data_IF_362375992413
#
_entry.id   IF_362375992413
#
_cell.length_a   1.000
_cell.length_b   1.000
_cell.length_c   1.000
_cell.angle_alpha   90.00
_cell.angle_beta   90.00
_cell.angle_gamma   90.00
#
_symmetry.space_group_name_H-M   'P 1'
#
loop_
_entity.id
_entity.type
_entity.pdbx_description
1 polymer ?
#
# COMPACT_ATOMS: atom_id res chain seq x y z
N UNK A 1 -6.34 21.51 -79.96
CA UNK A 1 -5.35 21.13 -78.83
C UNK A 1 -4.81 22.24 -78.10
N UNK A 2 -4.74 23.62 -78.29
CA UNK A 2 -4.48 24.23 -77.34
C UNK A 2 -5.31 24.92 -76.20
N UNK A 3 -6.50 25.16 -76.34
CA UNK A 3 -7.58 25.46 -74.92
C UNK A 3 -7.36 24.14 -74.07
N UNK A 4 -7.30 23.08 -73.98
CA UNK A 4 -6.70 21.71 -73.56
C UNK A 4 -5.72 22.14 -72.98
N UNK A 5 -4.54 22.28 -73.43
CA UNK A 5 -3.49 22.53 -72.61
C UNK A 5 -3.26 23.69 -72.15
N UNK A 6 -3.93 24.67 -72.16
CA UNK A 6 -3.93 25.91 -71.55
C UNK A 6 -5.22 25.28 -70.16
N UNK A 7 -5.88 24.97 -70.49
CA UNK A 7 -6.50 24.30 -69.43
C UNK A 7 -5.66 23.49 -68.13
N UNK A 8 -4.91 22.63 -68.21
CA UNK A 8 -3.82 21.63 -67.96
C UNK A 8 -2.92 22.24 -67.03
N UNK A 9 -2.61 23.52 -67.78
CA UNK A 9 -1.70 23.96 -67.71
C UNK A 9 -1.72 24.85 -66.06
N UNK A 10 -3.08 25.38 -66.30
CA UNK A 10 -3.96 26.41 -65.04
C UNK A 10 -4.27 25.29 -63.92
N UNK A 11 -4.51 23.93 -64.08
CA UNK A 11 -4.88 23.04 -62.83
C UNK A 11 -3.60 22.64 -62.47
N UNK A 12 -3.08 22.52 -62.99
CA UNK A 12 -1.09 22.15 -62.45
C UNK A 12 -1.05 23.02 -61.85
N UNK A 13 -1.25 24.32 -61.81
CA UNK A 13 -0.33 25.45 -61.36
C UNK A 13 -1.16 25.63 -59.47
N UNK A 14 -2.83 25.39 -59.98
CA UNK A 14 -3.58 25.37 -58.88
C UNK A 14 -2.92 24.07 -58.34
N UNK A 15 -2.48 23.08 -58.41
CA UNK A 15 -2.24 21.76 -57.77
C UNK A 15 -1.16 21.74 -56.90
N UNK A 16 0.41 22.98 -57.77
CA UNK A 16 1.27 22.95 -57.11
C UNK A 16 1.33 24.14 -56.00
N UNK A 17 0.24 24.91 -56.02
CA UNK A 17 -0.09 25.83 -54.91
C UNK A 17 -0.65 25.01 -53.60
N UNK A 18 -1.41 24.33 -53.67
CA UNK A 18 -1.97 23.19 -52.95
C UNK A 18 -1.00 22.44 -52.10
N UNK A 19 0.32 21.57 -53.15
CA UNK A 19 0.80 21.01 -52.41
C UNK A 19 2.27 21.99 -51.71
N UNK A 20 2.37 22.86 -52.76
CA UNK A 20 2.88 24.12 -51.32
C UNK A 20 2.51 24.16 -49.82
N UNK A 21 1.33 24.41 -49.64
CA UNK A 21 0.31 24.68 -49.11
C UNK A 21 0.25 23.45 -47.65
N UNK A 22 0.26 22.36 -48.37
CA UNK A 22 0.48 21.04 -47.72
C UNK A 22 1.42 20.74 -46.88
N UNK A 23 2.41 21.05 -48.02
CA UNK A 23 4.33 20.98 -47.58
C UNK A 23 4.43 22.24 -46.08
N UNK A 24 3.67 22.98 -46.15
CA UNK A 24 3.93 23.98 -44.92
C UNK A 24 3.32 23.30 -43.99
N UNK A 25 2.28 22.85 -43.93
CA UNK A 25 0.85 22.01 -42.58
C UNK A 25 1.71 21.50 -42.43
N UNK A 26 2.10 19.77 -43.10
CA UNK A 26 3.13 18.94 -42.77
C UNK A 26 4.27 18.94 -41.52
N UNK A 27 5.21 20.24 -42.94
CA UNK A 27 6.47 21.10 -41.52
C UNK A 27 5.67 21.66 -40.22
N UNK A 28 4.89 21.78 -40.40
CA UNK A 28 3.94 22.87 -38.91
C UNK A 28 3.57 21.53 -38.01
N UNK A 29 2.91 20.31 -38.38
CA UNK A 29 2.56 19.43 -37.97
C UNK A 29 3.62 18.75 -37.30
N UNK A 30 5.02 18.21 -37.96
CA UNK A 30 6.27 17.54 -37.80
C UNK A 30 6.97 18.46 -36.51
N UNK A 31 6.92 19.81 -36.62
CA UNK A 31 7.65 20.63 -35.23
C UNK A 31 6.83 20.17 -34.09
N UNK A 32 5.45 20.31 -34.15
CA UNK A 32 4.40 20.10 -32.33
C UNK A 32 4.81 19.13 -32.59
N UNK A 33 4.72 17.86 -33.31
CA UNK A 33 4.81 16.23 -32.67
C UNK A 33 6.20 16.16 -32.31
N UNK A 34 7.39 16.46 -32.88
CA UNK A 34 8.51 16.77 -31.81
C UNK A 34 8.42 17.57 -30.54
N UNK A 35 7.71 18.56 -30.22
CA UNK A 35 7.70 19.33 -29.22
C UNK A 35 6.41 18.33 -28.55
N UNK A 36 5.61 17.62 -29.30
CA UNK A 36 4.69 17.01 -28.07
C UNK A 36 5.45 15.53 -27.77
N UNK A 37 6.17 14.79 -28.63
CA UNK A 37 6.92 14.09 -27.58
C UNK A 37 8.07 14.27 -26.68
N UNK A 38 8.46 15.50 -26.99
CA UNK A 38 9.46 16.25 -26.02
C UNK A 38 9.00 16.30 -24.55
N UNK A 39 7.48 16.84 -24.93
CA UNK A 39 6.74 17.45 -23.56
C UNK A 39 6.58 15.57 -22.53
N UNK A 40 6.06 14.33 -23.94
CA UNK A 40 5.69 13.22 -23.36
C UNK A 40 7.16 13.16 -22.26
N UNK A 41 7.91 12.85 -22.80
CA UNK A 41 8.91 12.24 -22.40
C UNK A 41 9.58 12.74 -20.82
N UNK A 42 9.76 14.36 -20.78
CA UNK A 42 9.85 15.30 -19.86
C UNK A 42 8.90 14.61 -18.84
N UNK A 43 7.60 14.55 -19.05
CA UNK A 43 6.77 14.06 -18.41
C UNK A 43 6.56 13.07 -17.39
N UNK A 44 7.05 11.98 -18.52
CA UNK A 44 7.26 10.26 -18.17
C UNK A 44 8.43 10.63 -16.93
N UNK A 45 9.41 11.33 -16.83
CA UNK A 45 10.88 11.48 -16.24
C UNK A 45 10.37 12.04 -14.78
N UNK A 46 9.11 13.10 -14.98
CA UNK A 46 8.89 13.61 -13.69
C UNK A 46 7.91 12.91 -12.95
N UNK A 47 7.25 11.76 -13.39
CA UNK A 47 6.62 10.55 -12.86
C UNK A 47 7.16 9.68 -11.95
N UNK A 48 8.36 9.62 -13.00
CA UNK A 48 9.35 8.44 -12.13
C UNK A 48 9.96 9.22 -11.06
N UNK A 49 10.28 10.37 -10.59
CA UNK A 49 11.05 11.15 -9.69
C UNK A 49 9.67 11.29 -8.76
N UNK A 50 8.51 11.33 -8.98
CA UNK A 50 7.48 11.44 -8.40
C UNK A 50 7.16 10.27 -7.56
N UNK A 51 7.54 9.05 -8.00
CA UNK A 51 7.14 8.36 -7.29
C UNK A 51 8.13 7.85 -6.97
N UNK A 52 9.80 8.33 -7.03
CA UNK A 52 10.63 8.31 -6.15
C UNK A 52 10.64 8.60 -4.80
N UNK A 53 10.63 10.08 -4.97
CA UNK A 53 10.39 11.10 -3.83
C UNK A 53 9.19 10.83 -3.05
N UNK A 54 8.36 10.25 -3.69
CA UNK A 54 7.22 9.56 -2.35
C UNK A 54 7.38 8.26 -1.80
N UNK A 55 7.94 7.58 -2.45
CA UNK A 55 9.11 6.28 -2.21
C UNK A 55 9.48 6.76 -0.48
N UNK A 56 10.20 7.92 -1.22
CA UNK A 56 11.19 8.17 0.37
C UNK A 56 10.63 9.36 1.17
N UNK A 57 9.69 9.62 0.68
CA UNK A 57 8.67 10.35 1.73
C UNK A 57 8.26 8.98 2.86
N UNK A 58 7.72 8.51 2.24
CA UNK A 58 7.10 7.21 3.12
C UNK A 58 7.99 6.49 4.06
N UNK A 59 9.16 6.17 3.65
CA UNK A 59 10.57 5.65 4.19
C UNK A 59 10.66 6.77 5.39
N UNK A 60 11.30 8.05 5.21
CA UNK A 60 10.80 8.65 6.38
C UNK A 60 10.41 9.21 7.28
N UNK A 61 8.68 9.09 7.04
CA UNK A 61 8.23 9.04 7.74
C UNK A 61 7.70 7.90 8.78
N UNK A 62 7.89 6.74 8.17
CA UNK A 62 7.64 5.12 8.75
C UNK A 62 8.88 5.12 9.61
N UNK A 63 10.57 4.93 9.28
CA UNK A 63 11.33 5.79 10.32
C UNK A 63 11.13 6.08 11.50
N UNK A 64 10.70 7.79 11.42
CA UNK A 64 10.12 8.33 11.82
C UNK A 64 9.39 7.89 13.13
N UNK A 65 8.20 6.99 12.61
CA UNK A 65 7.37 6.74 13.71
C UNK A 65 7.56 5.16 14.57
N UNK A 66 8.93 4.77 13.61
CA UNK A 66 9.09 3.08 14.14
C UNK A 66 9.07 3.11 16.00
N UNK A 67 9.73 3.99 16.90
CA UNK A 67 9.43 3.88 18.02
C UNK A 67 7.96 4.56 18.77
N UNK A 68 7.11 4.54 17.69
CA UNK A 68 5.96 4.90 18.21
C UNK A 68 4.83 3.49 18.03
N UNK A 69 4.05 3.66 19.07
CA UNK A 69 2.74 2.70 18.92
C UNK A 69 1.77 3.34 19.86
N UNK A 70 0.29 2.74 18.87
CA UNK A 70 -0.62 3.12 19.51
C UNK A 70 -1.30 2.16 19.95
N UNK A 71 -2.34 2.60 21.40
CA UNK A 71 -3.02 2.03 22.32
C UNK A 71 -4.41 2.11 21.84
N UNK A 72 -5.27 1.63 21.70
CA UNK A 72 -6.26 1.69 21.47
C UNK A 72 -7.48 0.77 22.17
N UNK A 73 -8.82 1.30 22.79
CA UNK A 73 -9.56 1.15 23.12
C UNK A 73 -9.54 1.53 24.58
N UNK A 74 -9.00 2.27 25.67
CA UNK A 74 -8.43 2.96 26.71
C UNK A 74 -10.18 3.71 26.42
N UNK A 75 -10.41 3.49 27.80
CA UNK A 75 -11.53 4.41 27.82
C UNK A 75 -11.40 5.98 28.51
N UNK A 76 -11.86 7.13 27.95
CA UNK A 76 -11.26 8.82 27.76
C UNK A 76 -11.45 8.77 29.35
N UNK A 77 -10.41 9.52 29.98
CA UNK A 77 -9.51 10.02 31.30
C UNK A 77 -9.34 9.02 31.88
N UNK A 78 -9.35 7.65 31.80
CA UNK A 78 -9.24 6.43 33.07
C UNK A 78 -7.04 6.67 33.18
N UNK A 79 -6.49 7.85 32.20
CA UNK A 79 -5.17 7.84 32.23
C UNK A 79 -4.92 8.68 33.73
N UNK A 80 -6.21 9.69 33.78
CA UNK A 80 -5.76 10.55 34.62
C UNK A 80 -5.15 11.83 34.61
N UNK A 81 -4.28 13.01 34.88
CA UNK A 81 -3.01 13.69 34.74
C UNK A 81 -2.12 13.41 34.15
N UNK A 82 -1.46 12.21 34.15
CA UNK A 82 -0.14 12.02 33.66
C UNK A 82 -0.24 10.87 32.66
N UNK A 83 -0.44 10.70 31.31
CA UNK A 83 -0.67 9.36 30.81
C UNK A 83 0.71 8.34 30.59
N UNK A 84 2.04 9.03 31.00
CA UNK A 84 3.29 8.63 30.90
C UNK A 84 3.10 7.85 32.14
N UNK A 85 2.78 8.20 33.19
CA UNK A 85 2.49 7.72 33.91
C UNK A 85 1.51 6.29 34.35
N UNK A 86 0.49 6.71 33.91
CA UNK A 86 -0.40 5.83 33.63
C UNK A 86 -0.17 4.65 32.32
N UNK A 87 0.57 4.94 31.28
CA UNK A 87 1.53 3.95 30.32
C UNK A 87 2.57 3.06 31.47
N UNK A 88 3.39 3.52 31.80
CA UNK A 88 4.58 3.07 32.70
C UNK A 88 4.00 1.86 33.40
N UNK A 89 3.09 2.13 34.41
CA UNK A 89 2.24 0.72 35.77
C UNK A 89 1.43 0.63 34.73
N UNK A 90 0.85 0.25 33.60
CA UNK A 90 -0.50 -0.26 33.53
C UNK A 90 0.01 -0.97 32.18
N UNK A 91 0.90 -0.69 31.30
CA UNK A 91 1.24 -1.54 29.96
C UNK A 91 1.62 -3.21 30.45
N UNK A 92 2.79 -2.49 31.05
CA UNK A 92 3.60 -4.24 31.85
C UNK A 92 2.80 -5.08 32.57
N UNK A 93 2.29 -4.78 33.28
CA UNK A 93 0.81 -5.20 34.07
C UNK A 93 -0.06 -6.35 32.45
N UNK A 94 -0.62 -5.21 31.93
CA UNK A 94 -1.39 -5.25 30.84
C UNK A 94 -1.26 -6.67 29.57
N UNK A 95 -0.09 -6.41 29.14
CA UNK A 95 0.79 -7.49 28.22
C UNK A 95 1.50 -8.55 28.89
N UNK A 96 1.59 -8.57 30.26
CA UNK A 96 2.49 -9.54 31.59
C UNK A 96 3.86 -9.85 30.91
N UNK A 97 4.96 -8.47 30.80
CA UNK A 97 5.59 -8.47 30.45
C UNK A 97 6.52 -7.07 31.72
N UNK A 98 8.01 -8.19 31.86
CA UNK A 98 8.14 -7.24 32.93
C UNK A 98 9.82 -6.33 32.10
N UNK A 99 9.77 -5.11 32.31
CA UNK A 99 10.81 -4.55 31.64
C UNK A 99 12.02 -3.90 32.39
N UNK A 100 13.26 -4.25 32.28
CA UNK A 100 14.68 -3.62 32.65
C UNK A 100 15.22 -2.86 31.83
N UNK A 101 15.72 -1.47 31.70
CA UNK A 101 14.81 -0.92 32.71
C UNK A 101 13.54 -0.54 32.39
N UNK A 102 12.88 -0.22 33.50
CA UNK A 102 11.53 0.48 33.68
C UNK A 102 10.90 1.77 31.89
N UNK A 103 10.35 1.27 31.62
CA UNK A 103 9.08 1.96 30.62
C UNK A 103 9.54 4.04 30.65
N UNK A 104 10.25 3.99 29.88
CA UNK A 104 10.51 5.68 29.48
C UNK A 104 9.96 6.09 28.75
N UNK A 105 8.73 7.00 28.57
CA UNK A 105 8.34 7.73 27.40
C UNK A 105 9.03 8.91 26.82
N UNK A 106 9.48 9.32 25.74
CA UNK A 106 9.46 10.61 25.22
C UNK A 106 8.30 11.44 25.07
N UNK A 107 7.10 10.58 24.71
CA UNK A 107 6.11 11.36 24.88
C UNK A 107 4.56 10.53 24.36
N UNK A 108 3.77 10.59 25.41
CA UNK A 108 2.60 9.96 25.30
C UNK A 108 0.92 10.97 25.01
N UNK A 109 -0.08 10.95 24.11
CA UNK A 109 -0.90 11.40 24.29
C UNK A 109 -2.06 10.79 23.55
N UNK A 110 -3.40 11.50 23.79
CA UNK A 110 -4.37 10.85 22.49
C UNK A 110 -4.25 12.01 21.94
N UNK A 111 -4.70 11.09 20.58
CA UNK A 111 -4.84 11.47 19.24
C UNK A 111 -6.05 12.20 18.72
N UNK A 112 -6.25 12.96 18.09
CA UNK A 112 -7.14 14.01 17.71
C UNK A 112 -8.38 14.87 18.76
N UNK A 113 -9.29 15.66 18.05
CA UNK A 113 -10.14 16.26 18.84
C UNK A 113 -10.65 15.35 20.11
N UNK A 114 -10.84 15.60 20.99
CA UNK A 114 -12.18 14.99 21.68
C UNK A 114 -13.67 15.22 21.59
N UNK A 115 -14.26 14.50 21.21
CA UNK A 115 -15.55 14.61 20.84
C UNK A 115 -16.42 14.68 21.60
N UNK A 116 -17.45 15.27 21.49
CA UNK A 116 -18.41 15.67 22.49
C UNK A 116 -19.39 14.74 23.35
N UNK A 117 -19.38 13.33 21.92
CA UNK A 117 -20.20 12.06 22.03
C UNK A 117 -19.77 10.94 22.84
N UNK A 118 -20.13 10.76 23.98
CA UNK A 118 -19.14 9.68 24.57
C UNK A 118 -20.01 8.12 24.16
N UNK A 119 -20.83 8.47 23.16
CA UNK A 119 -21.20 6.92 22.68
C UNK A 119 -20.04 6.86 21.40
N UNK A 120 -18.98 7.86 21.56
CA UNK A 120 -17.71 7.32 20.29
C UNK A 120 -16.57 6.36 20.69
N UNK A 121 -16.07 5.52 19.93
CA UNK A 121 -14.84 4.60 20.02
C UNK A 121 -13.71 5.45 20.64
N UNK A 122 -13.02 5.14 21.84
CA UNK A 122 -12.46 5.96 22.49
C UNK A 122 -11.31 6.38 21.62
N UNK A 123 -10.77 7.83 21.80
CA UNK A 123 -9.51 8.14 20.97
C UNK A 123 -8.16 7.21 21.35
N UNK A 124 -7.38 6.47 19.88
CA UNK A 124 -6.42 6.43 20.04
C UNK A 124 -5.18 7.14 20.96
N UNK A 125 -4.48 6.42 21.80
CA UNK A 125 -3.42 6.59 22.22
C UNK A 125 -1.75 6.62 21.44
N UNK A 126 -1.07 7.43 20.94
CA UNK A 126 0.15 7.47 20.83
C UNK A 126 1.34 7.51 21.97
N UNK A 127 1.93 6.48 22.10
CA UNK A 127 3.07 6.81 22.44
C UNK A 127 4.15 6.38 22.35
N UNK A 128 5.80 7.45 22.39
CA UNK A 128 7.01 7.07 21.88
C UNK A 128 7.91 6.75 22.99
N UNK A 129 8.02 5.51 22.93
CA UNK A 129 9.24 4.85 23.78
C UNK A 129 10.72 5.78 23.80
N UNK A 130 11.88 6.00 24.66
CA UNK A 130 12.76 6.65 24.25
C UNK A 130 14.11 5.11 23.71
N UNK A 131 13.81 3.82 24.01
CA UNK A 131 14.10 2.58 23.42
C UNK A 131 13.41 1.67 22.50
N UNK A 132 14.04 1.69 21.43
CA UNK A 132 13.59 1.19 20.45
C UNK A 132 13.25 -0.17 20.63
N UNK A 133 14.19 -0.99 21.41
CA UNK A 133 13.81 -2.37 21.95
C UNK A 133 12.56 -2.76 22.65
N UNK A 134 12.53 -1.91 23.07
CA UNK A 134 10.96 -2.26 24.21
C UNK A 134 9.36 -1.97 23.14
N UNK A 135 9.74 -1.01 22.27
CA UNK A 135 8.64 -0.78 21.42
C UNK A 135 8.59 -1.88 20.48
N UNK A 136 9.66 -2.69 20.05
CA UNK A 136 9.76 -3.71 19.13
C UNK A 136 9.05 -4.98 20.41
N UNK A 137 9.73 -5.33 21.30
CA UNK A 137 9.05 -6.38 22.28
C UNK A 137 7.42 -6.11 22.72
N UNK A 138 7.28 -4.65 22.62
CA UNK A 138 5.32 -4.39 22.92
C UNK A 138 4.85 -5.06 21.67
N UNK A 139 5.36 -4.33 20.52
CA UNK A 139 4.69 -4.84 19.20
C UNK A 139 4.56 -6.30 19.02
N UNK A 140 5.72 -6.98 19.55
CA UNK A 140 5.65 -8.15 19.01
C UNK A 140 4.72 -9.29 20.10
N UNK A 141 4.68 -8.74 21.37
CA UNK A 141 3.89 -9.36 22.49
C UNK A 141 2.04 -9.21 21.93
N UNK A 142 1.55 -7.89 21.54
CA UNK A 142 0.71 -7.57 20.89
C UNK A 142 0.08 -8.01 19.89
N UNK A 143 0.99 -8.59 18.99
CA UNK A 143 1.19 -9.09 17.68
C UNK A 143 0.41 -10.92 17.77
N UNK A 144 1.10 -11.35 18.84
CA UNK A 144 1.23 -12.69 19.22
C UNK A 144 0.14 -13.11 20.20
N UNK A 145 -0.05 -12.20 21.39
CA UNK A 145 -1.18 -12.17 22.56
C UNK A 145 -2.46 -11.14 22.80
N UNK A 146 -2.12 -10.46 21.82
CA UNK A 146 -3.81 -9.58 21.84
C UNK A 146 -4.74 -9.90 21.05
N UNK A 147 -6.12 -9.34 20.79
CA UNK A 147 -6.06 -8.47 22.13
C UNK A 147 -5.89 -8.37 23.64
N UNK A 148 -5.94 -7.77 24.03
CA UNK A 148 -5.29 -7.64 26.13
C UNK A 148 -7.13 -6.91 26.48
N UNK A 149 -7.15 -6.93 27.81
CA UNK A 149 -8.14 -6.45 28.56
C UNK A 149 -7.72 -5.97 29.82
N UNK A 150 -8.39 -5.14 29.58
CA UNK A 150 -8.50 -3.75 30.98
C UNK A 150 -10.01 -3.81 31.85
N UNK A 151 -10.29 -4.16 32.70
CA UNK A 151 -11.43 -4.56 33.18
C UNK A 151 -12.25 -4.94 32.08
N UNK A 152 -13.34 -3.98 31.86
CA UNK A 152 -14.53 -4.60 30.68
C UNK A 152 -13.91 -4.43 29.18
N UNK A 153 -12.94 -3.74 28.99
CA UNK A 153 -12.78 -3.20 27.76
C UNK A 153 -11.34 -4.12 27.04
N UNK A 154 -11.89 -4.16 25.39
CA UNK A 154 -10.79 -4.33 24.70
C UNK A 154 -9.99 -3.49 24.41
N UNK A 155 -8.68 -4.22 24.72
CA UNK A 155 -7.12 -3.06 24.20
C UNK A 155 -6.08 -3.85 23.29
N UNK A 156 -6.19 -2.80 21.97
CA UNK A 156 -5.19 -3.42 21.05
C UNK A 156 -3.85 -2.73 20.86
N UNK A 157 -2.96 -3.25 21.05
CA UNK A 157 -1.93 -2.56 20.66
C UNK A 157 -1.74 -2.64 19.51
N UNK A 158 -1.14 -1.32 18.27
CA UNK A 158 -0.69 -1.60 17.45
C UNK A 158 0.56 -0.88 16.75
N UNK A 159 1.44 -1.01 15.60
CA UNK A 159 2.23 0.19 15.19
C UNK A 159 1.99 1.41 14.93
N UNK A 160 2.68 2.21 14.87
CA UNK A 160 2.32 3.51 14.12
C UNK A 160 3.17 3.54 12.68
N UNK A 161 2.22 3.26 11.69
CA UNK A 161 3.11 3.52 10.55
C UNK A 161 2.15 4.64 9.53
N UNK A 162 2.88 5.46 8.37
CA UNK A 162 2.71 5.97 7.88
C UNK A 162 1.43 6.09 6.97
N UNK A 163 0.40 6.78 6.36
CA UNK A 163 -0.56 6.65 5.67
C UNK A 163 -0.48 5.67 4.51
N UNK A 164 0.43 5.86 3.87
CA UNK A 164 0.58 5.02 2.80
C UNK A 164 1.07 3.28 2.93
N UNK A 165 2.06 3.18 3.61
CA UNK A 165 1.98 1.69 4.52
C UNK A 165 0.70 1.36 5.24
N UNK A 166 0.06 2.03 5.78
CA UNK A 166 -1.38 1.05 6.45
C UNK A 166 -1.97 1.24 5.24
N UNK A 167 -2.45 1.93 4.39
CA UNK A 167 -2.89 1.56 2.93
C UNK A 167 -2.53 0.24 2.23
N UNK A 168 -0.99 0.05 1.96
CA UNK A 168 -0.29 -1.25 1.27
C UNK A 168 -0.75 -2.33 2.70
N UNK A 169 -1.06 -2.33 3.70
CA UNK A 169 -1.11 -3.50 4.54
C UNK A 169 -2.30 -3.96 4.65
N UNK A 170 -3.48 -2.70 4.76
CA UNK A 170 -4.82 -3.08 3.97
C UNK A 170 -5.32 -3.55 2.65
N UNK A 171 -4.38 -3.46 2.10
CA UNK A 171 -4.51 -4.29 0.51
C UNK A 171 -3.97 -5.28 0.33
N UNK A 172 -2.80 -5.84 1.88
CA UNK A 172 -2.27 -7.05 1.58
C UNK A 172 -3.71 -8.38 2.60
N UNK A 173 -3.70 -7.46 3.71
CA UNK A 173 -4.72 -8.39 4.64
C UNK A 173 -6.38 -8.38 3.64
N UNK A 174 -6.72 -7.54 2.65
CA UNK A 174 -7.75 -8.08 1.73
C UNK A 174 -7.27 -9.39 1.21
N UNK A 175 -5.88 -9.53 0.43
CA UNK A 175 -6.44 -11.04 0.00
C UNK A 175 -5.74 -12.12 0.81
N UNK A 176 -5.92 -11.83 2.09
CA UNK A 176 -6.23 -13.14 3.25
C UNK A 176 -7.27 -14.27 2.84
N UNK A 177 -8.24 -13.44 2.19
CA UNK A 177 -9.33 -14.48 2.47
C UNK A 177 -8.66 -15.93 0.94
N UNK A 178 -8.23 -14.93 -0.01
CA UNK A 178 -7.74 -16.01 -1.27
C UNK A 178 -6.31 -17.03 -0.85
N UNK A 179 -5.25 -16.60 -0.02
CA UNK A 179 -4.64 -16.83 0.50
C UNK A 179 -5.02 -18.27 1.40
N UNK A 180 -5.80 -18.51 2.25
CA UNK A 180 -7.01 -19.24 2.90
C UNK A 180 -7.37 -20.62 1.89
N UNK A 181 -7.95 -19.99 1.22
CA UNK A 181 -8.61 -20.82 -0.02
C UNK A 181 -7.42 -21.41 -0.56
N UNK A 182 -6.83 -21.02 -0.51
CA UNK A 182 -5.38 -21.75 -1.49
C UNK A 182 -4.59 -22.50 -0.88
N UNK A 183 -4.78 -22.98 0.34
CA UNK A 183 -4.08 -23.48 1.54
C UNK A 183 -2.70 -22.48 1.35
N UNK A 184 -2.31 -21.34 1.31
CA UNK A 184 -0.67 -20.93 1.83
C UNK A 184 -0.76 -20.35 2.92
N UNK A 185 0.36 -20.89 3.63
CA UNK A 185 0.68 -20.02 4.99
C UNK A 185 1.16 -18.72 4.58
N UNK A 186 0.90 -18.13 5.32
CA UNK A 186 1.18 -16.50 5.37
C UNK A 186 1.20 -15.50 6.22
N UNK A 187 2.26 -14.28 6.59
CA UNK A 187 2.71 -13.54 7.83
C UNK A 187 3.33 -12.37 6.83
N UNK A 188 2.11 -11.23 7.49
CA UNK A 188 2.60 -9.63 7.13
C UNK A 188 3.73 -9.03 8.20
N UNK A 189 4.92 -8.84 7.79
CA UNK A 189 6.27 -8.50 8.35
C UNK A 189 5.75 -7.10 8.03
N UNK A 190 6.77 -6.44 9.02
CA UNK A 190 6.70 -4.70 8.59
C UNK A 190 8.14 -4.38 8.07
N UNK A 191 7.54 -3.07 7.37
CA UNK A 191 6.71 -2.27 7.51
C UNK A 191 5.84 -2.52 6.81
N UNK A 192 5.74 -3.07 5.71
CA UNK A 192 4.52 -3.76 4.68
C UNK A 192 4.80 -4.49 3.83
N UNK A 193 5.64 -5.85 4.00
CA UNK A 193 5.46 -7.03 3.19
C UNK A 193 4.78 -8.38 3.68
N UNK A 194 4.27 -9.32 2.73
CA UNK A 194 3.86 -10.45 2.61
C UNK A 194 4.76 -11.60 2.34
N UNK A 195 4.97 -11.91 3.55
CA UNK A 195 5.24 -13.69 3.30
C UNK A 195 4.63 -14.28 3.27
N UNK A 196 4.40 -15.48 1.95
CA UNK A 196 3.73 -16.64 1.61
C UNK A 196 4.08 -18.05 1.00
N UNK A 197 3.90 -18.97 1.75
CA UNK A 197 4.33 -20.13 1.76
C UNK A 197 3.38 -21.11 0.98
N UNK A 198 3.49 -21.67 -0.23
CA UNK A 198 2.88 -22.97 -0.76
C UNK A 198 4.05 -24.04 -1.10
N UNK A 199 3.17 -25.53 -0.25
CA UNK A 199 4.13 -26.31 -0.66
C UNK A 199 5.66 -26.67 -0.32
N UNK A 200 6.14 -26.00 0.77
CA UNK A 200 7.16 -25.28 1.39
C UNK A 200 8.14 -24.03 0.40
N UNK A 201 7.69 -23.74 -1.07
CA UNK A 201 8.24 -22.67 -1.10
C UNK A 201 7.81 -21.41 -0.59
N UNK A 202 8.81 -20.30 -0.50
CA UNK A 202 8.37 -19.57 0.53
C UNK A 202 8.85 -18.29 -0.53
N UNK A 203 8.08 -17.43 -0.87
CA UNK A 203 8.00 -15.88 -1.82
C UNK A 203 7.56 -14.74 -0.79
N UNK A 204 8.13 -13.96 -0.86
CA UNK A 204 7.95 -12.36 -0.27
C UNK A 204 7.25 -11.37 -1.35
N UNK A 205 6.53 -11.08 -1.13
CA UNK A 205 5.61 -9.65 -1.73
C UNK A 205 5.84 -8.30 -1.09
N UNK A 206 6.25 -7.39 -1.80
CA UNK A 206 6.78 -5.96 -1.44
C UNK A 206 5.29 -5.11 -1.76
N UNK A 207 4.78 -5.52 -2.52
CA UNK A 207 3.84 -4.97 -3.46
C UNK A 207 1.88 -5.78 -3.61
N UNK A 208 1.35 -5.62 -3.09
CA UNK A 208 -0.34 -6.12 -2.72
C UNK A 208 -0.72 -6.59 -4.68
N UNK A 209 -0.73 -5.72 -5.18
CA UNK A 209 -0.57 -6.07 -6.96
C UNK A 209 0.32 -7.06 -7.45
N UNK A 210 1.03 -7.43 -6.96
CA UNK A 210 2.47 -8.50 -6.92
C UNK A 210 1.83 -9.65 -6.81
N UNK A 211 1.29 -9.60 -5.46
CA UNK A 211 0.94 -10.77 -4.81
C UNK A 211 -0.43 -11.26 -4.99
N UNK A 212 -1.57 -10.17 -5.67
CA UNK A 212 -2.88 -10.28 -6.69
C UNK A 212 -2.61 -11.30 -7.96
N UNK A 213 -1.69 -10.96 -8.74
CA UNK A 213 -1.19 -11.40 -9.75
C UNK A 213 -0.83 -12.78 -9.65
N UNK A 214 -0.04 -13.30 -8.54
CA UNK A 214 0.40 -14.26 -8.06
C UNK A 214 -0.49 -15.37 -7.60
N UNK A 215 -2.01 -14.80 -6.73
CA UNK A 215 -3.17 -15.33 -6.54
C UNK A 215 -3.68 -15.79 -8.16
N UNK A 216 -3.74 -14.85 -8.94
CA UNK A 216 -4.64 -15.01 -10.16
C UNK A 216 -4.06 -16.30 -11.06
N UNK A 217 -2.36 -16.60 -11.13
CA UNK A 217 -1.96 -17.75 -11.78
C UNK A 217 -2.53 -19.65 -11.48
N UNK A 218 -2.88 -19.06 -9.78
CA UNK A 218 -3.15 -20.35 -9.24
C UNK A 218 -4.44 -20.30 -9.84
N UNK A 219 -5.68 -19.72 -10.06
CA UNK A 219 -6.94 -19.55 -10.66
C UNK A 219 -6.96 -19.96 -12.12
N UNK A 220 -6.11 -20.19 -12.37
CA UNK A 220 -6.22 -20.37 -14.34
C UNK A 220 -5.52 -22.08 -14.40
N UNK A 221 -5.72 -23.24 -12.93
CA UNK A 221 -5.41 -24.46 -13.53
C UNK A 221 -6.85 -25.14 -13.37
N UNK A 222 -6.95 -25.44 -15.08
CA UNK A 222 -8.61 -26.10 -14.91
C UNK A 222 -8.21 -27.76 -14.20
N UNK A 223 -9.47 -27.72 -13.03
CA UNK A 223 -9.86 -28.96 -12.81
C UNK A 223 -10.03 -29.72 -13.71
N UNK A 224 -9.51 -30.33 -15.00
CA UNK A 224 -10.37 -31.27 -16.02
C UNK A 224 -8.93 -32.60 -16.23
N UNK A 225 -8.84 -33.37 -15.45
CA UNK A 225 -8.36 -34.39 -15.92
C UNK A 225 -8.73 -35.69 -14.67
N UNK A 226 -10.24 -36.12 -14.20
CA UNK A 226 -10.97 -37.13 -14.04
C UNK A 226 -11.86 -37.01 -14.77
N UNK A 227 -12.23 -38.07 -15.18
CA UNK A 227 -13.64 -38.61 -15.77
C UNK A 227 -13.70 -39.04 -17.19
N UNK A 228 -12.79 -39.32 -17.88
CA UNK A 228 -13.17 -39.89 -18.94
C UNK A 228 -13.63 -41.38 -18.95
N UNK A 229 -14.34 -41.98 -19.00
CA UNK A 229 -15.22 -42.92 -19.29
C UNK A 229 -14.82 -44.56 -19.47
N UNK A 230 -15.05 -45.40 -18.81
CA UNK A 230 -14.91 -46.65 -18.93
C UNK A 230 -16.42 -46.30 -20.48
N UNK A 231 -15.99 -47.64 -21.24
CA UNK A 231 -17.21 -48.90 -21.75
C UNK A 231 -17.57 -47.42 -23.34
N UNK A 232 -16.78 -48.47 -24.33
CA UNK A 232 -17.24 -48.84 -25.54
C UNK A 232 -16.29 -49.36 -26.18
N UNK A 233 -16.50 -51.00 -26.59
CA UNK A 233 -17.50 -52.10 -26.41
C UNK A 233 -16.58 -52.36 -28.21
N UNK A 234 -16.56 -54.44 -27.90
CA UNK A 234 -15.93 -55.06 -29.01
C UNK A 234 -14.90 -55.57 -29.65
N UNK A 235 -14.83 -56.27 -29.41
CA UNK A 235 -14.98 -57.83 -29.99
C UNK A 235 -14.39 -59.18 -28.99
#
# INVERSE_FOLDING_TARGET
MDASITSLTLETKSMRSDIAGFQSRVTGLEQRMGSLETRINTSQEREQDFIYLRSKLTDMEDRSRRDKFRVLGIPENEEGSDMQAFLTSTLPKMISLDFDPALEFQRAHRLGTKRSDNSSRPRPIIACLLRHNQTRQILQVARNHGPFRIDQHEIRITADYSKETNERRKAFLALRPRLRKLEMKYSLFDPARMWVTKNGVSKDFYNPDELRLFLDSFQSQPMDSLNTDSEHDIV
#
